data_IF_970018653526
#
_entry.id   IF_970018653526
#
_cell.length_a   1.000
_cell.length_b   1.000
_cell.length_c   1.000
_cell.angle_alpha   90.00
_cell.angle_beta   90.00
_cell.angle_gamma   90.00
#
_symmetry.space_group_name_H-M   'P 1'
#
loop_
_entity.id
_entity.type
_entity.pdbx_description
1 polymer ?
#
# COMPACT_ATOMS: atom_id res chain seq x y z
N UNK A 1 19.61 -32.45 45.13
CA UNK A 1 19.71 -31.29 44.23
C UNK A 1 20.04 -31.82 43.28
N UNK A 2 19.41 -31.58 42.15
CA UNK A 2 20.23 -31.73 40.71
C UNK A 2 19.63 -30.66 40.26
N UNK A 3 21.31 -30.21 39.94
CA UNK A 3 21.82 -28.72 38.79
C UNK A 3 21.74 -29.45 37.23
N UNK A 4 20.50 -29.11 36.67
CA UNK A 4 20.69 -29.15 34.99
C UNK A 4 21.66 -27.58 34.64
N UNK A 5 22.56 -27.63 33.74
CA UNK A 5 23.16 -26.67 33.58
C UNK A 5 22.44 -26.36 32.59
N UNK A 6 21.86 -25.47 32.50
CA UNK A 6 20.87 -24.63 31.59
C UNK A 6 21.29 -22.88 32.03
N UNK A 7 21.91 -21.86 30.76
CA UNK A 7 22.12 -20.88 31.35
C UNK A 7 20.64 -19.72 31.55
N UNK A 8 20.63 -19.38 32.74
CA UNK A 8 19.88 -18.10 33.00
C UNK A 8 19.75 -17.31 31.84
N UNK A 9 18.62 -17.43 30.83
CA UNK A 9 18.17 -16.65 30.44
C UNK A 9 17.75 -14.93 31.24
N UNK A 10 17.75 -14.98 32.39
CA UNK A 10 17.76 -14.04 32.97
C UNK A 10 19.07 -12.87 32.84
N UNK A 11 20.38 -13.36 32.40
CA UNK A 11 21.24 -12.51 32.03
C UNK A 11 21.21 -11.78 30.94
N UNK A 12 20.65 -11.93 29.79
CA UNK A 12 20.57 -11.25 28.64
C UNK A 12 19.96 -9.84 29.04
N UNK A 13 20.25 -8.46 28.20
CA UNK A 13 19.55 -7.83 28.22
C UNK A 13 18.79 -7.68 27.45
N UNK A 14 17.25 -7.09 27.42
CA UNK A 14 16.34 -7.28 26.65
C UNK A 14 16.48 -6.37 25.47
N UNK A 15 17.23 -5.58 25.21
CA UNK A 15 17.24 -5.39 23.80
C UNK A 15 18.18 -6.44 22.84
N UNK A 16 19.06 -7.29 23.71
CA UNK A 16 19.90 -8.32 23.06
C UNK A 16 18.79 -9.71 22.30
N UNK A 17 18.09 -9.64 23.83
CA UNK A 17 16.65 -10.43 23.70
C UNK A 17 16.06 -10.08 22.08
N UNK A 18 15.70 -8.99 22.53
CA UNK A 18 14.67 -8.14 21.32
C UNK A 18 15.29 -8.15 19.84
N UNK A 19 16.78 -7.91 19.92
CA UNK A 19 17.23 -8.17 18.86
C UNK A 19 17.28 -9.44 17.76
N UNK A 20 17.41 -10.52 19.05
CA UNK A 20 17.71 -12.25 18.65
C UNK A 20 16.22 -12.15 18.02
N UNK A 21 15.05 -11.85 18.83
CA UNK A 21 13.27 -12.43 18.53
C UNK A 21 13.81 -11.47 17.02
N UNK A 22 13.93 -10.49 16.70
CA UNK A 22 13.66 -9.97 15.35
C UNK A 22 13.87 -10.82 14.23
N UNK A 23 15.41 -11.30 14.37
CA UNK A 23 15.82 -12.55 13.67
C UNK A 23 15.04 -13.67 13.49
N UNK A 24 13.86 -13.89 14.33
CA UNK A 24 13.28 -15.58 14.22
C UNK A 24 12.15 -15.05 13.36
N UNK A 25 11.64 -16.13 13.07
CA UNK A 25 10.42 -16.18 12.36
C UNK A 25 9.29 -16.53 13.39
N UNK A 26 7.85 -15.85 13.03
CA UNK A 26 6.97 -15.77 14.27
C UNK A 26 7.29 -16.77 14.97
N UNK A 27 6.73 -17.64 14.17
CA UNK A 27 6.29 -18.87 14.71
C UNK A 27 7.41 -19.51 15.72
N UNK A 28 8.55 -19.41 15.56
CA UNK A 28 9.50 -19.91 16.48
C UNK A 28 9.31 -18.61 17.80
N UNK A 29 9.29 -17.56 17.75
CA UNK A 29 9.24 -16.08 19.16
C UNK A 29 8.18 -17.01 19.68
N UNK A 30 6.62 -17.24 18.97
CA UNK A 30 5.47 -17.60 19.64
C UNK A 30 5.90 -18.43 20.43
N UNK A 31 6.24 -19.61 19.83
CA UNK A 31 6.85 -20.82 20.96
C UNK A 31 8.41 -20.53 22.01
N UNK A 32 8.86 -19.85 21.50
CA UNK A 32 9.71 -19.19 22.74
C UNK A 32 8.96 -18.33 24.01
N UNK A 33 8.19 -18.01 23.47
CA UNK A 33 7.42 -17.14 24.42
C UNK A 33 6.56 -17.90 25.22
N UNK A 34 5.59 -19.20 25.03
CA UNK A 34 4.75 -20.09 25.08
C UNK A 34 6.04 -20.88 26.36
N UNK A 35 7.03 -21.31 25.86
CA UNK A 35 7.75 -22.05 26.42
C UNK A 35 8.57 -21.31 27.72
N UNK A 36 9.02 -19.92 27.85
CA UNK A 36 9.34 -19.19 28.59
C UNK A 36 7.83 -18.32 29.76
N UNK A 37 7.03 -19.34 29.47
CA UNK A 37 5.86 -18.51 30.46
C UNK A 37 5.32 -17.39 30.63
N UNK A 38 5.73 -16.40 29.30
CA UNK A 38 4.93 -15.21 29.34
C UNK A 38 6.37 -14.21 30.48
N UNK A 39 7.41 -14.82 30.87
CA UNK A 39 8.56 -14.51 31.73
C UNK A 39 9.18 -12.91 30.81
N UNK A 40 9.51 -13.03 29.46
CA UNK A 40 10.13 -12.29 29.18
C UNK A 40 8.84 -11.50 28.34
N UNK A 41 8.80 -10.47 28.82
CA UNK A 41 7.70 -9.46 28.12
C UNK A 41 8.12 -8.94 27.01
N UNK A 42 9.71 -8.89 26.66
CA UNK A 42 9.86 -7.83 24.97
C UNK A 42 9.56 -9.03 24.10
N UNK A 43 9.27 -10.26 24.33
CA UNK A 43 8.30 -11.15 23.06
C UNK A 43 7.59 -10.84 22.61
N UNK A 44 6.32 -10.01 23.68
CA UNK A 44 5.28 -9.79 23.03
C UNK A 44 5.57 -8.45 22.45
N UNK A 45 6.43 -7.81 22.50
CA UNK A 45 6.85 -6.60 21.50
C UNK A 45 7.23 -6.90 19.96
N UNK A 46 7.74 -8.11 19.56
CA UNK A 46 8.22 -8.99 18.44
C UNK A 46 6.68 -9.20 17.92
N UNK A 47 5.70 -9.41 18.57
CA UNK A 47 4.39 -10.17 18.23
C UNK A 47 3.43 -9.03 18.13
N UNK A 48 3.53 -7.96 18.67
CA UNK A 48 2.96 -6.91 18.06
C UNK A 48 2.84 -6.35 16.67
N UNK A 49 1.84 -6.11 16.16
CA UNK A 49 1.66 -5.94 14.65
C UNK A 49 1.98 -4.12 14.62
N UNK A 50 1.62 -3.71 15.54
CA UNK A 50 1.10 -2.10 15.90
C UNK A 50 3.00 -1.69 16.09
N UNK A 51 3.67 -2.47 16.73
CA UNK A 51 4.73 -2.35 16.93
C UNK A 51 5.97 -2.35 15.79
N UNK A 52 5.45 -3.43 14.46
CA UNK A 52 6.07 -3.39 13.63
C UNK A 52 5.98 -2.99 12.95
N UNK A 53 4.80 -2.02 12.25
CA UNK A 53 4.61 -1.16 11.12
C UNK A 53 5.69 0.87 12.03
N UNK A 54 5.16 0.56 13.42
CA UNK A 54 5.94 2.03 13.92
C UNK A 54 7.64 1.51 13.86
N UNK A 55 8.02 0.32 14.08
CA UNK A 55 9.24 0.06 14.12
C UNK A 55 10.09 -0.04 12.78
N UNK A 56 9.34 -0.33 12.09
CA UNK A 56 9.60 -1.01 10.33
C UNK A 56 9.17 -0.19 9.33
N UNK A 57 8.15 0.38 9.62
CA UNK A 57 7.01 1.06 8.45
C UNK A 57 7.34 2.84 9.18
N UNK A 58 6.99 3.42 7.47
CA UNK A 58 7.12 4.86 7.85
C UNK A 58 5.52 5.34 8.47
N UNK A 59 4.53 4.68 9.89
CA UNK A 59 3.03 4.97 10.02
C UNK A 59 2.97 5.27 11.62
N UNK A 60 2.83 6.44 11.51
CA UNK A 60 2.69 7.06 12.67
C UNK A 60 1.55 6.95 13.91
N UNK A 61 0.80 6.44 13.30
CA UNK A 61 -0.56 5.79 14.45
C UNK A 61 -0.81 4.52 13.51
N UNK A 62 0.13 4.07 13.75
CA UNK A 62 -0.51 2.06 13.02
C UNK A 62 -1.69 1.73 14.25
N UNK A 63 -1.85 2.42 15.02
CA UNK A 63 -2.88 1.48 15.65
C UNK A 63 -4.19 2.12 14.94
N UNK A 64 -4.29 3.07 15.29
CA UNK A 64 -5.82 3.29 14.58
C UNK A 64 -5.73 3.20 12.65
N UNK A 65 -4.37 2.60 12.20
CA UNK A 65 -4.50 1.83 11.06
C UNK A 65 -5.17 0.57 10.96
N UNK A 66 -4.39 -0.26 11.62
CA UNK A 66 -5.02 -1.57 11.97
C UNK A 66 -6.19 -1.83 12.36
N UNK A 67 -6.86 -1.20 13.10
CA UNK A 67 -8.20 -1.06 13.57
C UNK A 67 -9.58 -1.01 12.46
N UNK A 68 -8.99 0.14 11.55
CA UNK A 68 -9.37 0.46 10.07
C UNK A 68 -9.02 -0.60 9.38
N UNK A 69 -8.43 -1.36 9.21
CA UNK A 69 -7.94 -2.37 8.42
C UNK A 69 -8.58 -3.57 8.92
N UNK A 70 -8.71 -4.07 9.87
CA UNK A 70 -9.59 -4.69 10.29
C UNK A 70 -11.31 -5.20 9.63
N UNK A 71 -11.37 -3.74 10.72
CA UNK A 71 -12.88 -3.23 9.97
C UNK A 71 -13.35 -3.45 8.31
N UNK A 72 -12.61 -3.13 7.77
CA UNK A 72 -12.71 -2.70 6.51
C UNK A 72 -12.30 -4.23 5.30
N UNK A 73 -11.99 -5.11 6.18
CA UNK A 73 -11.34 -6.14 5.63
C UNK A 73 -10.01 -6.08 4.54
N UNK A 74 -9.45 -5.20 4.61
CA UNK A 74 -7.81 -4.29 4.25
C UNK A 74 -6.51 -5.49 5.08
N UNK A 75 -5.76 -6.00 4.01
CA UNK A 75 -4.89 -6.31 4.10
C UNK A 75 -3.24 -5.71 3.89
N UNK A 76 -2.47 -6.32 4.96
CA UNK A 76 -1.03 -5.65 4.16
C UNK A 76 -0.43 -7.05 3.52
N UNK A 77 0.38 -6.75 2.22
CA UNK A 77 0.51 -8.18 1.36
C UNK A 77 2.23 -7.25 1.44
N UNK A 78 2.90 -8.94 0.30
CA UNK A 78 3.84 -8.05 -0.73
C UNK A 78 4.96 -8.57 0.73
N UNK A 79 6.56 -8.13 -0.16
CA UNK A 79 7.91 -8.31 1.00
C UNK A 79 7.95 -7.86 2.72
N UNK A 80 7.25 -7.15 2.56
CA UNK A 80 6.74 -5.86 3.69
C UNK A 80 6.21 -6.57 4.88
N UNK A 81 5.07 -7.53 4.12
CA UNK A 81 3.91 -8.41 5.42
C UNK A 81 4.69 -9.85 5.55
N UNK A 82 5.17 -10.22 4.81
CA UNK A 82 6.17 -11.38 4.92
C UNK A 82 7.22 -11.35 5.64
N UNK A 83 7.82 -10.19 6.24
CA UNK A 83 8.98 -9.50 6.78
C UNK A 83 8.45 -9.94 8.31
N UNK A 84 7.15 -9.45 8.45
CA UNK A 84 6.58 -9.48 9.73
C UNK A 84 6.39 -11.21 10.45
N UNK A 85 6.56 -11.91 9.38
CA UNK A 85 6.55 -13.25 9.68
C UNK A 85 7.54 -14.34 9.64
N UNK A 86 8.45 -14.04 8.60
CA UNK A 86 9.81 -14.30 8.04
C UNK A 86 10.74 -13.08 8.28
N UNK A 87 11.93 -13.18 9.01
CA UNK A 87 12.78 -11.77 9.21
C UNK A 87 14.03 -12.07 7.99
N UNK A 88 14.14 -10.86 7.18
CA UNK A 88 15.48 -10.89 5.74
C UNK A 88 13.95 -10.97 4.70
N UNK A 89 12.43 -10.62 4.50
CA UNK A 89 11.81 -11.23 3.44
C UNK A 89 12.05 -10.07 2.68
N UNK A 90 12.23 -8.91 3.00
CA UNK A 90 12.05 -7.20 2.68
C UNK A 90 13.59 -6.39 2.62
N UNK A 91 13.77 -5.74 1.58
CA UNK A 91 14.56 -4.59 1.50
C UNK A 91 14.26 -3.31 1.91
N UNK A 92 15.48 -2.43 2.41
CA UNK A 92 15.03 -0.68 2.40
C UNK A 92 14.40 -0.35 1.44
N UNK A 93 14.32 -0.41 0.08
CA UNK A 93 13.72 -0.10 -1.19
C UNK A 93 12.31 -0.83 -1.34
N UNK A 94 11.74 -2.01 -0.24
CA UNK A 94 10.52 -2.73 -0.67
C UNK A 94 9.01 -1.96 -0.83
N UNK A 95 8.67 -2.07 -0.74
CA UNK A 95 7.42 -1.10 -0.90
C UNK A 95 5.93 -1.67 0.24
N UNK A 96 5.03 -0.85 0.77
CA UNK A 96 4.16 -1.05 1.36
C UNK A 96 2.80 -1.60 0.62
N UNK A 97 2.23 -3.00 0.32
CA UNK A 97 1.21 -2.68 -0.18
C UNK A 97 0.04 -3.23 0.74
N UNK A 98 -0.71 -2.13 0.49
CA UNK A 98 -2.25 -2.57 1.46
C UNK A 98 -3.33 -2.50 0.28
N UNK A 99 -3.94 -4.09 0.20
CA UNK A 99 -5.09 -4.18 -0.37
C UNK A 99 -6.40 -4.28 0.47
N UNK A 100 -7.44 -3.70 -0.49
CA UNK A 100 -8.60 -2.95 0.18
C UNK A 100 -9.78 -3.77 -0.45
N UNK A 101 -10.93 -4.27 -0.20
CA UNK A 101 -12.48 -4.46 -1.06
C UNK A 101 -12.52 -3.42 -2.10
N UNK A 102 -13.09 -3.83 -2.87
CA UNK A 102 -13.77 -2.60 -4.00
C UNK A 102 -15.00 -1.85 -3.39
N UNK A 103 -15.79 -1.76 -1.81
CA UNK A 103 -16.23 -1.11 -1.21
C UNK A 103 -15.86 0.19 -1.07
N UNK A 104 -17.18 1.16 -1.71
CA UNK A 104 -16.02 3.04 -1.37
C UNK A 104 -16.16 3.39 -0.25
N UNK A 105 -17.08 2.77 0.89
CA UNK A 105 -16.33 3.48 2.35
C UNK A 105 -15.37 2.67 2.71
N UNK A 106 -15.05 1.06 2.67
CA UNK A 106 -13.39 0.87 2.88
C UNK A 106 -12.49 1.56 2.29
N UNK A 107 -12.37 1.65 0.82
CA UNK A 107 -11.85 2.76 0.62
C UNK A 107 -11.47 3.89 1.25
N UNK A 108 -12.25 4.77 1.01
CA UNK A 108 -11.94 5.61 1.59
C UNK A 108 -11.48 5.33 2.99
N UNK A 109 -12.32 5.04 3.95
CA UNK A 109 -11.37 4.73 5.59
C UNK A 109 -10.72 4.57 5.29
N UNK A 110 -9.22 3.23 4.39
CA UNK A 110 -8.37 2.89 4.84
C UNK A 110 -7.63 3.96 4.11
N UNK A 111 -7.63 4.62 3.12
CA UNK A 111 -7.30 5.33 2.82
C UNK A 111 -7.01 6.86 3.37
N UNK A 112 -8.19 7.14 4.00
CA UNK A 112 -7.80 8.24 5.10
C UNK A 112 -7.15 7.92 6.25
N UNK A 113 -6.85 6.72 6.84
CA UNK A 113 -6.44 6.04 8.34
C UNK A 113 -4.82 6.21 7.43
N UNK A 114 -4.25 5.76 6.63
CA UNK A 114 -2.99 5.60 5.69
C UNK A 114 -2.82 7.27 6.17
N UNK A 115 -3.68 8.12 5.07
CA UNK A 115 -3.09 9.56 5.46
C UNK A 115 -2.79 10.28 6.76
N UNK A 116 -3.73 9.89 7.97
CA UNK A 116 -3.45 10.32 9.23
C UNK A 116 -2.08 9.52 9.78
N UNK A 117 -1.87 7.84 9.08
CA UNK A 117 -1.00 7.24 9.94
C UNK A 117 0.98 8.23 9.27
N UNK A 118 0.60 9.08 8.09
CA UNK A 118 1.76 9.70 7.42
C UNK A 118 2.10 9.69 6.15
N UNK A 119 1.02 8.97 5.49
CA UNK A 119 0.86 8.55 4.06
C UNK A 119 0.36 9.57 3.09
N UNK A 120 0.90 10.44 2.14
CA UNK A 120 0.77 11.31 1.37
C UNK A 120 0.51 10.81 -0.13
N UNK A 121 -0.72 10.62 -0.32
CA UNK A 121 -1.50 10.33 -1.80
C UNK A 121 -1.49 11.35 -2.55
N UNK A 122 -0.56 10.81 -3.82
CA UNK A 122 -0.16 11.66 -4.61
C UNK A 122 -1.48 11.52 -5.91
N UNK A 123 -1.60 12.15 -6.48
CA UNK A 123 -2.79 12.57 -7.51
C UNK A 123 -2.30 11.87 -8.97
N UNK A 124 -3.37 11.66 -9.67
CA UNK A 124 -2.64 11.37 -11.00
C UNK A 124 -1.94 12.28 -11.89
N UNK A 125 -2.63 13.30 -11.37
CA UNK A 125 -2.42 14.79 -12.41
C UNK A 125 -0.64 15.03 -11.94
N UNK A 126 -0.78 15.25 -10.27
CA UNK A 126 0.27 15.97 -9.57
C UNK A 126 1.60 14.98 -9.98
N UNK A 127 1.52 13.28 -9.96
CA UNK A 127 2.08 12.82 -10.56
C UNK A 127 3.01 12.99 -11.39
N UNK A 128 2.30 12.51 -12.87
CA UNK A 128 2.12 13.08 -14.57
C UNK A 128 2.89 14.11 -13.84
N UNK A 129 2.20 15.55 -13.51
CA UNK A 129 3.48 16.71 -13.58
C UNK A 129 4.47 16.89 -13.16
N UNK A 130 5.12 15.76 -12.48
CA UNK A 130 6.09 15.69 -11.94
C UNK A 130 6.98 15.04 -12.14
N UNK A 131 6.39 13.77 -13.10
CA UNK A 131 7.33 13.34 -14.28
C UNK A 131 7.84 13.85 -15.24
N UNK A 132 6.70 14.94 -16.11
CA UNK A 132 6.69 15.56 -17.07
C UNK A 132 7.69 16.99 -16.40
N UNK A 133 7.88 17.68 -15.21
CA UNK A 133 9.10 18.18 -14.97
C UNK A 133 10.27 17.57 -14.94
N UNK A 134 10.43 16.04 -14.33
CA UNK A 134 11.79 15.83 -13.88
C UNK A 134 12.42 15.24 -14.69
N UNK A 135 11.68 14.51 -16.24
CA UNK A 135 11.86 14.19 -17.31
C UNK A 135 11.73 14.13 -18.40
N UNK A 136 11.10 15.23 -18.41
CA UNK A 136 10.55 16.26 -19.84
C UNK A 136 9.58 15.24 -20.21
N UNK A 137 9.13 14.08 -19.83
CA UNK A 137 8.15 12.95 -20.32
C UNK A 137 7.64 12.40 -19.37
N UNK A 138 6.43 11.86 -19.87
CA UNK A 138 5.22 11.05 -19.30
C UNK A 138 4.66 10.54 -20.24
N UNK A 139 3.94 8.94 -19.55
CA UNK A 139 3.35 8.08 -20.47
C UNK A 139 2.00 8.00 -19.34
N UNK A 140 0.97 8.47 -19.98
CA UNK A 140 -0.18 8.25 -19.01
C UNK A 140 -1.03 7.02 -20.08
N UNK A 141 -1.44 5.96 -19.01
CA UNK A 141 -2.32 4.81 -19.25
C UNK A 141 -3.98 5.04 -19.05
N UNK A 142 -4.94 4.87 -19.75
CA UNK A 142 -6.34 4.39 -19.62
C UNK A 142 -6.57 5.07 -18.28
N UNK A 143 -6.38 4.50 -17.26
CA UNK A 143 -6.36 5.14 -15.73
C UNK A 143 -6.31 6.27 -15.46
N UNK A 144 -4.91 6.73 -16.12
CA UNK A 144 -4.81 7.50 -15.41
C UNK A 144 -5.06 9.09 -16.37
N UNK A 145 -5.46 8.91 -17.58
CA UNK A 145 -6.05 9.45 -18.54
C UNK A 145 -7.62 9.97 -18.16
N UNK A 146 -8.02 9.11 -17.45
CA UNK A 146 -9.66 9.24 -16.45
C UNK A 146 -9.63 10.09 -15.62
N UNK A 147 -8.40 9.36 -14.35
CA UNK A 147 -8.23 10.17 -13.35
C UNK A 147 -7.84 12.01 -13.36
N UNK A 148 -6.84 12.11 -14.38
CA UNK A 148 -6.56 13.56 -14.54
C UNK A 148 -7.88 14.17 -14.76
N UNK A 149 -8.26 13.86 -15.83
CA UNK A 149 -9.94 14.02 -16.49
C UNK A 149 -11.08 14.61 -15.43
N UNK A 150 -11.28 13.60 -14.77
CA UNK A 150 -12.41 13.65 -13.58
C UNK A 150 -11.35 14.83 -12.57
N UNK A 151 -10.20 14.24 -12.15
CA UNK A 151 -9.68 15.48 -11.28
C UNK A 151 -9.70 17.31 -11.85
N UNK A 152 -9.04 17.12 -13.15
CA UNK A 152 -9.40 19.19 -13.74
C UNK A 152 -10.77 19.14 -14.28
N UNK A 153 -11.96 18.66 -13.98
CA UNK A 153 -12.79 18.56 -14.08
C UNK A 153 -13.75 19.49 -12.71
N UNK A 154 -13.66 19.12 -11.61
CA UNK A 154 -13.92 19.65 -10.13
C UNK A 154 -12.94 20.40 -9.66
N UNK A 155 -11.50 19.91 -9.55
CA UNK A 155 -10.71 20.78 -9.31
C UNK A 155 -10.95 22.07 -9.99
N UNK A 156 -11.10 23.46 -9.82
CA UNK A 156 -10.84 24.57 -10.50
C UNK A 156 -9.87 25.47 -9.81
N UNK A 157 -9.04 24.92 -8.94
CA UNK A 157 -7.96 25.82 -8.06
C UNK A 157 -6.80 26.40 -9.67
N UNK A 158 -5.56 26.57 -8.80
CA UNK A 158 -4.56 27.30 -9.93
C UNK A 158 -3.93 25.90 -10.16
N UNK A 159 -3.75 25.63 -11.36
CA UNK A 159 -2.81 24.92 -11.57
C UNK A 159 -1.21 25.07 -12.31
N UNK A 160 -0.59 24.43 -11.85
CA UNK A 160 1.07 24.51 -11.77
C UNK A 160 1.18 24.65 -13.51
N UNK A 161 2.65 25.27 -14.22
CA UNK A 161 2.53 24.87 -15.37
C UNK A 161 2.51 23.45 -16.07
N UNK A 162 3.19 22.72 -15.87
CA UNK A 162 3.42 21.06 -15.72
C UNK A 162 1.88 20.49 -15.77
N UNK A 163 0.97 21.05 -14.71
CA UNK A 163 -0.77 20.40 -14.64
C UNK A 163 -1.23 20.60 -16.02
N UNK A 164 -1.20 22.02 -16.08
CA UNK A 164 -2.07 22.52 -17.52
C UNK A 164 -1.33 22.28 -17.94
N UNK A 165 -0.23 21.81 -18.31
CA UNK A 165 0.40 21.04 -19.71
C UNK A 165 -0.54 19.66 -20.23
N UNK A 166 -0.37 18.59 -18.87
CA UNK A 166 -1.20 17.57 -19.07
C UNK A 166 -2.72 17.18 -19.27
N UNK A 167 -3.30 18.55 -18.41
CA UNK A 167 -4.80 19.09 -18.76
C UNK A 167 -5.19 18.71 -19.93
N UNK A 168 -4.14 20.32 -20.76
CA UNK A 168 -4.72 20.15 -21.95
C UNK A 168 -4.44 19.13 -23.15
N UNK A 169 -3.32 18.32 -22.49
CA UNK A 169 -2.87 17.36 -23.54
C UNK A 169 -4.08 16.50 -23.48
N UNK A 170 -4.52 15.77 -22.41
CA UNK A 170 -5.67 15.25 -22.17
C UNK A 170 -6.66 15.70 -22.97
N UNK A 171 -7.04 16.64 -22.74
CA UNK A 171 -8.39 17.54 -23.28
C UNK A 171 -8.38 17.84 -25.04
N UNK A 172 -6.88 17.62 -25.30
CA UNK A 172 -6.94 18.06 -27.02
C UNK A 172 -7.13 16.44 -27.51
N UNK A 173 -6.53 15.65 -26.48
CA UNK A 173 -6.93 14.00 -27.34
C UNK A 173 -8.08 13.19 -27.15
N UNK A 174 -8.87 13.82 -26.28
CA UNK A 174 -9.67 13.52 -26.07
C UNK A 174 -10.69 14.58 -25.57
N UNK A 175 -11.67 15.28 -26.69
CA UNK A 175 -12.40 16.49 -26.08
C UNK A 175 -13.43 16.18 -25.45
N UNK A 176 -14.31 14.68 -25.47
CA UNK A 176 -15.13 14.11 -25.01
C UNK A 176 -15.22 14.52 -23.37
N UNK A 177 -13.45 14.37 -22.52
CA UNK A 177 -13.54 14.11 -21.30
C UNK A 177 -13.35 15.76 -21.18
N UNK A 178 -13.48 16.56 -21.72
CA UNK A 178 -13.74 18.16 -21.02
C UNK A 178 -14.92 18.36 -20.32
N UNK A 179 -16.45 17.47 -20.19
CA UNK A 179 -17.44 17.70 -19.69
C UNK A 179 -17.19 15.88 -18.67
N UNK A 180 -17.24 15.72 -17.99
CA UNK A 180 -17.00 14.47 -17.41
C UNK A 180 -18.48 14.00 -17.08
N UNK A 181 -19.54 14.93 -17.23
CA UNK A 181 -20.97 15.09 -16.00
C UNK A 181 -21.56 13.48 -16.64
N UNK A 182 -21.39 13.47 -18.28
CA UNK A 182 -21.93 12.22 -19.33
C UNK A 182 -21.55 10.81 -18.81
N UNK A 183 -20.25 11.09 -18.27
CA UNK A 183 -19.52 9.53 -18.20
C UNK A 183 -19.67 9.34 -16.31
N UNK A 184 -20.01 10.17 -15.40
CA UNK A 184 -20.25 10.16 -14.14
C UNK A 184 -21.65 9.31 -13.84
N UNK A 185 -21.42 8.30 -13.07
CA UNK A 185 -22.93 7.37 -12.70
C UNK A 185 -23.35 8.65 -11.42
N UNK A 186 -24.30 7.97 -10.99
CA UNK A 186 -25.33 8.43 -9.85
C UNK A 186 -24.43 8.52 -9.05
N UNK A 187 -23.27 6.70 -8.53
CA UNK A 187 -23.13 6.72 -7.59
C UNK A 187 -21.15 7.65 -7.51
N UNK A 188 -21.39 8.08 -8.56
CA UNK A 188 -20.23 9.13 -8.16
C UNK A 188 -19.25 8.00 -9.50
N UNK A 189 -18.88 7.16 -9.47
CA UNK A 189 -18.28 6.46 -10.39
C UNK A 189 -18.36 6.68 -11.83
N UNK A 190 -17.44 6.31 -12.61
CA UNK A 190 -16.72 6.78 -13.52
C UNK A 190 -17.05 5.49 -14.66
N UNK A 191 -17.77 5.70 -15.64
CA UNK A 191 -18.47 4.50 -16.47
C UNK A 191 -17.12 4.48 -17.85
N UNK A 192 -17.47 2.88 -17.75
CA UNK A 192 -16.10 2.69 -18.75
C UNK A 192 -15.66 3.30 -19.84
N UNK A 193 -14.62 3.16 -20.45
CA UNK A 193 -14.68 3.88 -21.75
C UNK A 193 -13.61 3.33 -22.90
N UNK A 194 -14.10 2.55 -23.49
CA UNK A 194 -13.14 1.62 -24.21
C UNK A 194 -12.45 2.28 -25.18
N UNK A 195 -12.89 3.73 -26.00
CA UNK A 195 -11.89 4.05 -27.12
C UNK A 195 -10.56 4.91 -26.48
N UNK A 196 -10.09 4.83 -24.75
CA UNK A 196 -8.81 5.53 -24.32
C UNK A 196 -7.78 4.31 -25.00
N UNK A 197 -6.99 5.32 -25.60
CA UNK A 197 -5.74 4.69 -25.85
C UNK A 197 -4.26 5.39 -24.98
N UNK A 198 -3.52 4.39 -24.24
CA UNK A 198 -2.14 5.07 -23.92
C UNK A 198 -1.91 6.58 -24.62
N UNK A 199 -1.59 7.40 -23.96
CA UNK A 199 -0.76 8.98 -24.52
C UNK A 199 0.40 9.01 -23.93
N UNK A 200 1.66 9.62 -24.58
CA UNK A 200 3.17 9.94 -24.84
C UNK A 200 3.08 11.62 -24.56
N UNK A 201 3.42 12.07 -23.47
CA UNK A 201 3.16 13.93 -23.62
C UNK A 201 4.82 13.95 -22.90
N UNK A 202 5.50 14.96 -24.13
CA UNK A 202 7.00 15.31 -24.20
C UNK A 202 6.40 16.74 -23.47
N UNK A 203 7.80 17.54 -23.35
CA UNK A 203 7.76 18.84 -23.08
C UNK A 203 7.24 19.61 -23.93
N UNK A 204 6.41 20.66 -23.13
CA UNK A 204 6.15 21.82 -24.64
C UNK A 204 4.29 21.07 -24.71
N UNK A 205 3.64 20.05 -24.43
CA UNK A 205 2.55 19.29 -24.40
C UNK A 205 2.49 18.75 -25.99
N UNK A 206 3.50 18.27 -26.48
CA UNK A 206 3.35 17.58 -27.70
C UNK A 206 2.99 16.02 -27.00
N UNK A 207 1.94 15.93 -27.80
CA UNK A 207 1.15 14.18 -27.82
C UNK A 207 1.32 13.22 -28.94
N UNK A 208 1.55 12.34 -28.76
CA UNK A 208 1.78 11.20 -29.90
C UNK A 208 1.07 9.43 -28.84
N UNK A 209 0.20 9.21 -29.46
CA UNK A 209 -0.03 7.63 -29.23
C UNK A 209 1.27 6.67 -29.28
N UNK A 210 0.80 5.95 -27.92
CA UNK A 210 1.68 4.61 -27.51
C UNK A 210 0.98 3.47 -28.38
N UNK A 211 2.12 2.70 -29.55
CA UNK A 211 1.03 1.37 -30.20
C UNK A 211 1.25 0.53 -29.07
N UNK A 212 0.73 -0.45 -29.20
CA UNK A 212 -0.34 -1.40 -27.93
C UNK A 212 1.37 -2.31 -27.63
N UNK A 213 2.45 -2.23 -28.22
CA UNK A 213 3.45 -2.80 -27.83
C UNK A 213 4.74 -2.48 -27.71
N UNK A 214 4.56 -1.40 -27.11
CA UNK A 214 5.94 -0.94 -26.32
C UNK A 214 5.63 -0.73 -24.76
N UNK A 215 6.58 -1.63 -23.80
CA UNK A 215 6.49 -1.82 -22.57
C UNK A 215 5.70 -1.99 -21.62
N UNK A 216 5.42 -3.12 -21.37
CA UNK A 216 5.01 -4.78 -20.10
C UNK A 216 6.09 -4.25 -19.00
N UNK A 217 5.86 -3.00 -18.11
CA UNK A 217 6.25 -2.81 -16.48
C UNK A 217 5.47 -3.60 -16.11
N UNK A 218 5.21 -4.34 -15.39
CA UNK A 218 4.67 -4.99 -14.54
C UNK A 218 3.17 -4.70 -14.25
N UNK A 219 2.31 -5.31 -15.40
CA UNK A 219 1.05 -4.69 -15.40
C UNK A 219 0.37 -5.59 -14.60
N UNK A 220 -0.49 -5.72 -13.81
CA UNK A 220 -1.20 -6.35 -12.67
C UNK A 220 -2.62 -6.60 -13.95
N UNK A 221 -2.66 -8.46 -14.07
CA UNK A 221 -3.27 -8.51 -14.89
C UNK A 221 -5.13 -8.03 -14.29
N UNK A 222 -5.15 -7.59 -16.05
CA UNK A 222 -6.71 -6.76 -16.32
C UNK A 222 -8.25 -7.22 -16.05
N UNK A 223 -8.00 -8.51 -15.58
CA UNK A 223 -9.04 -9.30 -14.95
C UNK A 223 -9.00 -9.23 -14.00
N UNK A 224 -8.57 -8.04 -13.01
CA UNK A 224 -9.02 -8.30 -11.52
C UNK A 224 -8.16 -6.99 -11.44
N UNK A 225 -9.39 -6.03 -11.89
CA UNK A 225 -9.52 -4.35 -11.80
C UNK A 225 -8.87 -3.90 -10.72
N UNK A 226 -7.53 -3.82 -10.05
CA UNK A 226 -6.80 -3.11 -9.46
C UNK A 226 -7.00 -1.74 -9.31
N UNK A 227 -7.36 -1.21 -9.04
CA UNK A 227 -7.08 0.28 -8.95
C UNK A 227 -6.20 0.31 -7.91
N UNK A 228 -5.18 1.15 -8.32
CA UNK A 228 -3.93 1.63 -7.36
C UNK A 228 -4.19 2.90 -7.09
N UNK A 229 -4.04 3.47 -5.87
CA UNK A 229 -3.29 4.30 -5.44
C UNK A 229 -1.96 4.50 -5.08
N UNK A 230 -1.23 5.09 -5.57
CA UNK A 230 0.52 5.42 -5.10
C UNK A 230 0.44 6.56 -3.81
N UNK A 231 1.22 6.21 -3.12
CA UNK A 231 1.33 7.00 -1.87
C UNK A 231 2.79 6.69 -1.32
N UNK A 232 3.26 8.40 -1.03
CA UNK A 232 4.20 8.05 -0.36
C UNK A 232 4.34 8.48 1.26
N UNK A 233 5.16 8.15 1.84
CA UNK A 233 5.64 8.38 3.83
C UNK A 233 7.07 8.53 3.86
N UNK A 234 7.48 9.55 4.31
CA UNK A 234 8.64 9.76 4.76
C UNK A 234 9.26 8.60 6.77
N UNK A 235 10.55 8.17 6.40
CA UNK A 235 10.70 7.68 7.63
C UNK A 235 12.38 8.16 7.67
N UNK A 236 12.97 8.52 8.45
CA UNK A 236 14.32 9.06 8.64
C UNK A 236 15.11 9.73 7.52
N UNK A 237 13.93 10.83 7.25
CA UNK A 237 14.24 11.37 5.88
C UNK A 237 14.17 10.94 4.91
N UNK A 238 13.91 9.55 4.73
CA UNK A 238 13.48 8.81 3.48
C UNK A 238 12.45 8.27 2.69
N UNK A 239 11.76 9.03 1.89
CA UNK A 239 10.73 8.64 1.09
C UNK A 239 10.48 7.13 1.13
N UNK A 240 9.64 7.01 1.22
CA UNK A 240 9.06 5.12 1.13
C UNK A 240 7.93 5.05 0.27
N UNK A 241 7.88 4.17 -0.54
CA UNK A 241 6.60 3.97 -1.63
C UNK A 241 5.44 3.18 -0.79
N UNK A 242 4.28 3.71 -0.77
CA UNK A 242 3.40 3.02 -0.37
C UNK A 242 2.16 2.64 -1.21
N UNK A 243 1.39 1.28 -1.63
CA UNK A 243 0.51 1.21 -2.21
C UNK A 243 -0.91 1.16 -2.28
N UNK A 244 -1.94 1.77 -2.39
CA UNK A 244 -3.09 1.28 -1.72
C UNK A 244 -4.12 0.24 -2.72
N UNK A 245 -3.78 -0.80 -2.52
CA UNK A 245 -4.66 -1.68 -3.94
C UNK A 245 -6.18 -2.01 -3.87
N UNK A 246 -7.26 -1.44 -4.60
CA UNK A 246 -8.27 -2.21 -4.30
C UNK A 246 -8.31 -3.03 -4.86
N UNK A 247 -8.66 -4.16 -4.53
CA UNK A 247 -9.45 -5.37 -5.30
C UNK A 247 -9.83 -6.35 -4.66
N UNK A 248 -10.54 -7.77 -5.06
CA UNK A 248 -10.96 -8.38 -4.51
C UNK A 248 -10.34 -9.84 -3.80
N UNK A 249 -10.51 -9.74 -2.38
CA UNK A 249 -9.56 -10.52 -1.16
C UNK A 249 -10.43 -11.39 -1.25
N UNK A 250 -9.54 -13.08 -2.01
CA UNK A 250 -9.83 -14.35 -1.32
C UNK A 250 -9.96 -13.89 -0.06
N UNK A 251 -10.70 -14.14 0.51
CA UNK A 251 -10.59 -15.04 2.06
C UNK A 251 -9.81 -16.48 2.32
N UNK A 252 -9.11 -16.68 1.97
CA UNK A 252 -8.67 -18.16 2.62
C UNK A 252 -8.54 -18.34 4.27
N UNK A 253 -9.64 -19.14 4.32
CA UNK A 253 -9.69 -19.59 5.96
C UNK A 253 -8.43 -20.34 6.56
N UNK A 254 -7.37 -19.56 6.97
CA UNK A 254 -6.67 -20.42 7.50
C UNK A 254 -6.95 -20.93 8.89
N UNK A 255 -7.54 -21.73 9.36
CA UNK A 255 -7.75 -22.38 10.50
C UNK A 255 -6.81 -22.46 11.79
N UNK A 256 -6.60 -21.59 12.32
CA UNK A 256 -5.36 -21.43 13.55
C UNK A 256 -6.27 -21.57 14.67
N UNK A 257 -6.39 -22.62 15.33
CA UNK A 257 -7.27 -22.45 16.56
C UNK A 257 -6.24 -22.06 17.51
N UNK A 258 -6.53 -20.88 18.07
CA UNK A 258 -6.15 -20.19 19.02
C UNK A 258 -7.17 -19.29 19.46
N UNK A 259 -7.92 -18.69 20.49
CA UNK A 259 -9.16 -17.89 20.62
C UNK A 259 -8.88 -16.45 21.79
N UNK A 260 -7.32 -15.95 21.39
CA UNK A 260 -6.80 -14.83 21.48
C UNK A 260 -6.26 -14.01 20.32
N UNK A 261 -6.17 -14.43 19.54
CA UNK A 261 -5.25 -14.11 17.34
C UNK A 261 -6.22 -14.06 16.96
N UNK A 262 -7.69 -14.22 17.16
CA UNK A 262 -8.41 -14.17 15.66
C UNK A 262 -9.05 -12.77 15.48
N UNK A 263 -9.31 -11.73 16.05
CA UNK A 263 -9.72 -10.67 15.60
C UNK A 263 -9.15 -9.95 15.09
N UNK A 264 -7.73 -10.04 15.37
CA UNK A 264 -6.88 -8.82 14.19
C UNK A 264 -5.54 -9.64 13.55
N UNK A 265 -4.70 -11.11 13.61
CA UNK A 265 -4.63 -11.37 12.77
C UNK A 265 -5.33 -12.47 11.70
N UNK A 266 -6.01 -12.67 11.89
CA UNK A 266 -7.27 -13.32 10.95
C UNK A 266 -7.26 -12.85 9.61
N UNK A 267 -7.59 -11.84 10.00
CA UNK A 267 -7.78 -10.59 8.86
C UNK A 267 -6.63 -9.88 8.02
N UNK A 268 -5.82 -9.67 8.98
CA UNK A 268 -4.53 -8.29 8.24
C UNK A 268 -3.41 -9.30 7.38
N UNK A 269 -3.13 -10.03 7.31
CA UNK A 269 -2.15 -10.75 6.91
C UNK A 269 -2.54 -12.22 5.79
N UNK A 270 -3.37 -11.98 5.08
CA UNK A 270 -3.88 -13.58 4.48
C UNK A 270 -3.09 -14.05 3.20
N UNK A 271 -1.93 -13.52 3.15
CA UNK A 271 -1.06 -13.93 1.65
C UNK A 271 0.16 -14.90 1.95
N UNK A 272 0.59 -15.23 3.24
CA UNK A 272 1.69 -15.64 3.45
C UNK A 272 1.95 -17.33 4.47
N UNK A 273 0.61 -17.80 4.66
CA UNK A 273 0.70 -18.64 5.80
C UNK A 273 0.92 -20.31 5.55
N UNK A 274 1.67 -20.27 3.97
CA UNK A 274 1.39 -22.59 3.53
C UNK A 274 2.71 -22.27 3.12
N UNK A 275 3.82 -21.85 3.19
CA UNK A 275 4.73 -22.15 3.17
C UNK A 275 5.67 -22.93 4.26
#
# INVERSE_FOLDING_TARGET
MMETPTGLFELLPNETILHLAGLLPIADVVSLKRATHDLLPVLAERIDPSRYLQSTGPFADSTELLEVMARHGAVLSGSRALEYFVPGSSTNDSDWDFYVPPILPSIIAVKNALEKSGVTFESSLESAARKLREKSEVVLNQNQIVSIAYEAFFNKGSWSMEQRIVINSVRYMYPALRDMTIHIRENGSVGWMEDLIPIFIREGGRVTFLQPHEEVAHVYPENVASKVLSGTAHRNGSAVSVQLVVGTIVRRMTSITDGLSQTVFGSILSFYGSH
#
